data_IF_479320676047
#
_entry.id   IF_479320676047
#
_cell.length_a   1.000
_cell.length_b   1.000
_cell.length_c   1.000
_cell.angle_alpha   90.00
_cell.angle_beta   90.00
_cell.angle_gamma   90.00
#
_symmetry.space_group_name_H-M   'P 1'
#
loop_
_entity.id
_entity.type
_entity.pdbx_description
1 polymer ?
#
# COMPACT_ATOMS: atom_id res chain seq x y z
N UNK A 1 7.25 -15.70 -0.90
CA UNK A 1 7.31 -14.19 -0.22
C UNK A 1 6.10 -14.35 0.91
N UNK A 2 6.44 -14.15 2.29
CA UNK A 2 5.04 -14.64 2.72
C UNK A 2 3.79 -13.55 2.67
N UNK A 3 2.99 -13.48 2.36
CA UNK A 3 1.77 -13.30 2.28
C UNK A 3 1.44 -12.48 3.62
N UNK A 4 2.15 -11.65 4.67
CA UNK A 4 1.85 -12.15 5.97
C UNK A 4 0.83 -10.84 6.20
N UNK A 5 0.91 -9.65 5.50
CA UNK A 5 0.50 -8.52 5.66
C UNK A 5 -1.08 -8.82 5.58
N UNK A 6 -1.57 -9.30 4.53
CA UNK A 6 -2.73 -9.71 3.73
C UNK A 6 -3.25 -11.13 4.22
N UNK A 7 -2.61 -12.09 4.11
CA UNK A 7 -2.75 -13.36 4.75
C UNK A 7 -3.65 -13.46 6.57
N UNK A 8 -3.15 -12.70 7.45
CA UNK A 8 -3.86 -12.58 8.78
C UNK A 8 -4.99 -11.50 9.18
N UNK A 9 -4.45 -11.18 7.60
CA UNK A 9 -5.87 -10.08 8.09
C UNK A 9 -6.72 -9.65 6.62
N UNK A 10 -8.23 -9.86 6.59
CA UNK A 10 -8.79 -9.33 5.74
C UNK A 10 -9.24 -8.02 5.37
N UNK A 11 -8.35 -7.77 4.72
CA UNK A 11 -8.18 -5.93 4.64
C UNK A 11 -8.99 -5.81 3.33
N UNK A 12 -9.97 -6.25 2.76
CA UNK A 12 -11.27 -6.23 1.89
C UNK A 12 -11.67 -4.93 2.05
N UNK A 13 -12.03 -4.48 3.14
CA UNK A 13 -12.77 -3.70 3.72
C UNK A 13 -12.00 -1.97 3.84
N UNK A 14 -10.82 -2.09 3.31
CA UNK A 14 -9.70 -0.80 3.42
C UNK A 14 -10.55 -0.51 2.01
N UNK A 15 -11.61 0.38 2.41
CA UNK A 15 -12.46 1.12 1.11
C UNK A 15 -12.63 2.76 2.21
N UNK A 16 -13.07 3.51 1.38
CA UNK A 16 -14.18 4.95 1.52
C UNK A 16 -15.03 4.25 1.32
N UNK A 17 -16.22 4.31 2.49
CA UNK A 17 -17.34 3.98 2.89
C UNK A 17 -18.12 4.12 1.75
N UNK A 18 -17.94 5.35 0.87
CA UNK A 18 -18.76 6.26 -0.02
C UNK A 18 -18.56 5.25 -1.40
N UNK A 19 -17.40 4.28 -1.48
CA UNK A 19 -17.14 3.89 -3.08
C UNK A 19 -18.28 2.51 -2.86
N UNK A 20 -18.64 1.92 -1.73
CA UNK A 20 -19.80 1.17 -1.34
C UNK A 20 -20.93 1.81 -1.72
N UNK A 21 -21.35 2.57 -0.82
CA UNK A 21 -23.03 3.31 -1.38
C UNK A 21 -22.74 3.89 -2.83
N UNK A 22 -22.09 4.64 -3.50
CA UNK A 22 -21.81 4.31 -5.11
C UNK A 22 -21.93 3.23 -5.97
N UNK A 23 -21.01 2.02 -5.52
CA UNK A 23 -21.74 0.47 -6.24
C UNK A 23 -22.95 0.22 -6.08
N UNK A 24 -23.29 0.32 -4.88
CA UNK A 24 -24.76 -0.10 -4.46
C UNK A 24 -25.83 0.91 -5.85
N UNK A 25 -25.62 2.13 -5.76
CA UNK A 25 -25.99 2.71 -6.74
C UNK A 25 -25.98 2.67 -7.86
N UNK A 26 -24.55 1.70 -8.60
CA UNK A 26 -24.21 1.21 -9.99
C UNK A 26 -25.19 0.05 -10.06
N UNK A 27 -25.57 -0.99 -9.27
CA UNK A 27 -26.93 -1.51 -9.24
C UNK A 27 -27.90 -1.47 -9.59
N UNK A 28 -28.26 -0.07 -8.84
CA UNK A 28 -29.82 0.06 -9.19
C UNK A 28 -29.97 1.18 -10.21
N UNK A 29 -29.03 1.92 -10.69
CA UNK A 29 -28.82 2.44 -12.09
C UNK A 29 -28.43 1.30 -13.62
N UNK A 30 -28.23 0.13 -12.61
CA UNK A 30 -27.87 -1.00 -14.14
C UNK A 30 -26.43 -0.79 -14.67
N UNK A 31 -25.73 -0.18 -14.08
CA UNK A 31 -24.45 0.48 -15.23
C UNK A 31 -22.87 -0.35 -14.17
N UNK A 32 -23.40 -1.24 -13.25
CA UNK A 32 -22.54 -2.12 -12.97
C UNK A 32 -21.22 -2.54 -13.60
N UNK A 33 -21.49 -2.83 -14.31
CA UNK A 33 -20.83 -3.94 -15.43
C UNK A 33 -20.22 -3.15 -16.75
N UNK A 34 -20.53 -1.64 -16.79
CA UNK A 34 -19.98 -1.01 -17.25
C UNK A 34 -18.39 -0.88 -17.26
N UNK A 35 -17.36 -1.00 -18.85
CA UNK A 35 -16.52 -0.33 -18.56
C UNK A 35 -15.96 0.69 -17.88
N UNK A 36 -14.79 0.71 -17.28
CA UNK A 36 -13.97 2.19 -16.48
C UNK A 36 -13.03 2.04 -16.43
N UNK A 37 -11.54 2.80 -16.77
CA UNK A 37 -10.52 3.00 -16.66
C UNK A 37 -10.22 4.12 -15.39
N UNK A 38 -9.42 3.57 -14.58
CA UNK A 38 -8.81 4.81 -13.50
C UNK A 38 -7.91 4.57 -13.77
N UNK A 39 -6.99 5.81 -13.51
CA UNK A 39 -5.58 6.22 -13.35
C UNK A 39 -4.92 6.61 -12.04
N UNK A 40 -4.41 5.99 -11.45
CA UNK A 40 -3.38 6.15 -10.30
C UNK A 40 -2.33 7.27 -10.53
N UNK A 41 -2.26 7.98 -10.31
CA UNK A 41 -0.85 9.29 -10.60
C UNK A 41 -0.72 10.03 -9.24
N UNK A 42 0.50 11.37 -9.08
CA UNK A 42 1.21 11.67 -7.82
C UNK A 42 0.81 12.92 -8.89
N UNK A 43 0.22 13.78 -7.55
CA UNK A 43 -0.48 15.59 -7.92
C UNK A 43 0.63 16.17 -7.84
N UNK A 44 1.89 16.08 -6.84
CA UNK A 44 2.44 17.25 -7.04
C UNK A 44 4.17 16.16 -5.99
N UNK A 45 5.17 16.19 -6.09
CA UNK A 45 6.47 15.72 -5.64
C UNK A 45 6.28 16.63 -3.95
N UNK A 46 6.77 16.14 -2.97
CA UNK A 46 6.94 16.96 -1.64
C UNK A 46 7.93 17.98 -2.05
N UNK A 47 8.17 19.21 -1.33
CA UNK A 47 9.71 19.68 -1.25
C UNK A 47 9.79 20.54 -2.65
N UNK A 48 9.15 20.33 -3.51
CA UNK A 48 9.45 20.65 -5.09
C UNK A 48 10.91 19.75 -5.29
N UNK A 49 10.73 18.92 -5.16
CA UNK A 49 11.80 17.36 -5.42
C UNK A 49 12.21 17.27 -6.88
N UNK A 50 11.23 17.54 -8.15
CA UNK A 50 11.29 17.38 -9.25
C UNK A 50 10.63 16.26 -9.58
N UNK A 51 10.91 14.98 -8.99
CA UNK A 51 10.12 13.76 -9.05
C UNK A 51 10.13 12.82 -7.96
N UNK A 52 9.05 11.83 -7.82
CA UNK A 52 9.02 10.77 -6.56
C UNK A 52 9.87 9.73 -7.29
N UNK A 53 10.07 8.58 -6.14
CA UNK A 53 10.40 7.20 -6.54
C UNK A 53 9.44 6.19 -6.24
N UNK A 54 8.76 5.29 -6.88
CA UNK A 54 7.76 4.94 -6.97
C UNK A 54 7.93 3.67 -6.07
N UNK A 55 6.86 3.42 -4.93
CA UNK A 55 6.75 1.71 -4.38
C UNK A 55 5.27 1.41 -3.89
N UNK A 56 5.39 0.01 -3.33
CA UNK A 56 3.84 -0.36 -2.94
C UNK A 56 3.18 -1.11 -3.81
N UNK A 57 3.86 -1.35 -5.04
CA UNK A 57 3.39 -2.46 -5.99
C UNK A 57 2.98 -3.77 -5.81
N UNK A 58 4.30 -4.25 -5.23
CA UNK A 58 4.04 -5.86 -4.56
C UNK A 58 2.57 -5.65 -3.34
N UNK A 59 2.77 -5.20 -2.47
CA UNK A 59 1.17 -4.68 -1.51
C UNK A 59 0.16 -4.50 -2.17
N UNK A 60 0.13 -3.67 -3.08
CA UNK A 60 -1.17 -3.53 -4.12
C UNK A 60 -1.50 -5.29 -4.59
N UNK A 61 -0.49 -5.63 -5.07
CA UNK A 61 -1.08 -7.08 -5.81
C UNK A 61 -1.38 -8.34 -4.86
N UNK A 62 -0.39 -8.02 -3.62
CA UNK A 62 -1.04 -8.95 -2.60
C UNK A 62 -2.55 -8.39 -1.94
N UNK A 63 -2.89 -7.27 -2.14
CA UNK A 63 -4.26 -6.10 -1.55
C UNK A 63 -5.14 -6.60 -2.39
N UNK A 64 -4.85 -6.79 -3.68
CA UNK A 64 -5.89 -7.27 -5.09
C UNK A 64 -5.97 -8.92 -4.78
N UNK A 65 -5.37 -9.24 -5.04
CA UNK A 65 -5.20 -10.91 -5.25
C UNK A 65 -5.91 -11.59 -3.46
N UNK A 66 -5.72 -10.88 -2.24
CA UNK A 66 -6.63 -11.20 -1.08
C UNK A 66 -8.08 -10.44 -1.15
N UNK A 67 -8.69 -10.21 -2.10
CA UNK A 67 -10.03 -9.43 -1.66
C UNK A 67 -11.14 -10.53 -1.79
N UNK A 68 -11.44 -11.05 -0.63
CA UNK A 68 -12.77 -11.49 -0.54
C UNK A 68 -13.74 -11.02 1.23
N UNK A 69 -14.76 -11.42 0.90
CA UNK A 69 -16.15 -10.69 1.53
C UNK A 69 -16.62 -11.99 2.19
N UNK A 70 -16.24 -11.75 3.30
CA UNK A 70 -17.11 -12.78 4.65
C UNK A 70 -18.65 -12.54 4.89
N UNK A 71 -19.44 -13.10 5.36
CA UNK A 71 -20.72 -13.23 5.31
C UNK A 71 -20.74 -12.06 6.40
N UNK A 72 -19.84 -12.13 7.54
CA UNK A 72 -19.59 -11.06 8.56
C UNK A 72 -19.80 -9.69 7.51
N UNK A 73 -19.03 -9.34 6.85
CA UNK A 73 -19.07 -8.36 6.37
C UNK A 73 -20.35 -8.31 5.51
N UNK A 74 -20.49 -8.56 4.82
CA UNK A 74 -22.11 -8.40 4.50
C UNK A 74 -23.04 -8.33 5.52
N UNK A 75 -23.14 -9.00 6.68
CA UNK A 75 -24.22 -8.56 8.04
C UNK A 75 -23.76 -7.23 8.01
N UNK A 76 -22.48 -6.71 8.52
CA UNK A 76 -22.20 -5.16 9.02
C UNK A 76 -22.62 -4.21 7.60
N UNK A 77 -22.98 -4.57 6.56
CA UNK A 77 -24.01 -3.95 5.28
C UNK A 77 -24.88 -3.70 5.61
N UNK A 78 -25.85 -5.15 5.76
CA UNK A 78 -27.14 -5.34 6.20
C UNK A 78 -27.77 -4.56 7.07
N UNK A 79 -26.83 -4.45 8.39
CA UNK A 79 -27.30 -3.65 9.39
C UNK A 79 -27.21 -2.12 9.11
N UNK A 80 -26.42 -1.66 8.08
CA UNK A 80 -26.47 -0.30 7.54
C UNK A 80 -27.52 0.25 7.13
N UNK A 81 -28.64 -0.62 6.55
CA UNK A 81 -30.20 -0.34 5.94
C UNK A 81 -30.09 0.21 4.91
N UNK A 82 -28.83 0.65 4.24
CA UNK A 82 -28.92 0.83 3.02
C UNK A 82 -28.66 0.37 1.76
N UNK A 83 -28.14 -0.61 1.31
CA UNK A 83 -27.78 -1.65 0.75
C UNK A 83 -28.54 -2.48 0.36
N UNK A 84 -28.57 -2.94 -1.14
CA UNK A 84 -29.45 -3.83 -1.84
C UNK A 84 -28.70 -5.24 -1.77
N UNK A 85 -30.52 -6.04 -2.04
CA UNK A 85 -29.60 -7.63 -2.08
C UNK A 85 -28.94 -7.77 -3.71
N UNK A 86 -28.88 -6.84 -4.40
CA UNK A 86 -28.08 -6.93 -5.30
C UNK A 86 -26.69 -7.03 -5.02
N UNK A 87 -26.43 -6.36 -4.73
CA UNK A 87 -24.98 -5.64 -3.55
C UNK A 87 -24.94 -6.56 -2.86
N UNK A 88 -25.24 -7.59 -1.62
CA UNK A 88 -24.94 -8.41 -0.93
C UNK A 88 -24.28 -9.55 -1.80
N UNK A 89 -25.35 -10.21 -2.95
CA UNK A 89 -25.48 -11.10 -3.92
C UNK A 89 -23.64 -10.75 -4.80
N UNK A 90 -23.66 -9.51 -5.16
CA UNK A 90 -22.43 -8.99 -6.17
C UNK A 90 -21.32 -9.32 -4.46
N UNK A 91 -21.38 -9.15 -3.57
CA UNK A 91 -20.01 -9.46 -2.53
C UNK A 91 -20.36 -10.89 -2.20
N UNK A 92 -21.03 -11.76 -2.27
CA UNK A 92 -20.75 -13.13 -2.01
C UNK A 92 -20.36 -14.00 -2.95
N UNK A 93 -20.21 -13.37 -4.24
CA UNK A 93 -19.86 -13.90 -5.04
C UNK A 93 -18.40 -12.84 -6.47
N UNK A 94 -17.87 -12.09 -5.17
CA UNK A 94 -17.20 -11.00 -5.53
C UNK A 94 -15.67 -12.02 -6.01
N UNK A 95 -15.46 -11.68 -7.53
CA UNK A 95 -14.08 -12.16 -7.97
C UNK A 95 -13.42 -10.91 -8.61
N UNK A 96 -12.53 -10.65 -8.42
CA UNK A 96 -11.81 -9.33 -9.53
C UNK A 96 -11.17 -9.70 -10.47
N UNK A 97 -11.57 -9.18 -11.83
CA UNK A 97 -11.95 -9.52 -13.17
C UNK A 97 -11.24 -8.24 -13.91
N UNK A 98 -10.86 -7.26 -13.11
CA UNK A 98 -10.04 -5.92 -13.74
C UNK A 98 -8.53 -6.75 -14.36
N UNK A 99 -8.24 -5.76 -15.62
CA UNK A 99 -6.67 -5.50 -15.92
C UNK A 99 -6.11 -4.18 -14.84
N UNK A 100 -5.14 -4.92 -14.73
CA UNK A 100 -3.87 -3.66 -14.09
C UNK A 100 -2.84 -3.87 -14.96
N UNK A 101 -1.92 -2.46 -15.17
CA UNK A 101 -1.26 -2.24 -15.56
C UNK A 101 -0.07 -1.22 -14.55
N UNK A 102 1.04 -1.40 -14.62
CA UNK A 102 1.79 -0.81 -13.93
C UNK A 102 3.24 -0.67 -13.91
N UNK A 103 3.99 0.41 -13.77
CA UNK A 103 5.30 0.83 -13.98
C UNK A 103 5.86 -0.27 -13.11
N UNK A 104 6.94 -0.45 -13.01
CA UNK A 104 8.44 -1.05 -11.84
C UNK A 104 8.54 -0.23 -10.36
N UNK A 105 8.53 -0.96 -9.36
CA UNK A 105 9.00 -0.56 -8.48
C UNK A 105 10.28 0.38 -8.62
N UNK A 106 10.61 1.37 -8.12
CA UNK A 106 12.05 2.11 -7.86
C UNK A 106 12.17 2.74 -9.19
N UNK A 107 11.25 3.40 -9.72
CA UNK A 107 11.19 3.90 -11.12
C UNK A 107 10.72 5.38 -10.77
N UNK A 108 11.80 6.24 -11.51
CA UNK A 108 11.24 8.05 -11.33
C UNK A 108 10.18 8.06 -11.74
N UNK A 109 8.84 8.75 -11.32
CA UNK A 109 7.32 9.28 -11.44
C UNK A 109 7.54 10.53 -11.19
N UNK A 110 7.06 11.18 -12.63
CA UNK A 110 6.75 12.48 -12.38
C UNK A 110 5.04 12.72 -11.77
N UNK A 111 4.55 14.15 -11.63
CA UNK A 111 3.27 14.67 -11.51
C UNK A 111 2.63 14.83 -12.40
N UNK A 112 1.08 13.64 -12.53
CA UNK A 112 0.06 14.07 -13.18
C UNK A 112 -0.07 12.77 -14.86
N UNK A 113 1.46 12.34 -14.23
CA UNK A 113 1.34 11.06 -15.34
C UNK A 113 0.79 9.36 -14.57
N UNK A 114 -0.15 8.66 -15.68
CA UNK A 114 -0.39 7.45 -14.66
C UNK A 114 0.59 6.42 -14.64
N UNK A 115 0.82 6.22 -13.44
CA UNK A 115 1.57 4.77 -12.63
C UNK A 115 0.82 3.79 -12.97
N UNK A 116 -0.48 3.11 -11.97
CA UNK A 116 -1.28 2.22 -11.98
C UNK A 116 -2.46 2.69 -12.61
N UNK A 117 -2.92 1.65 -13.91
CA UNK A 117 -4.19 1.77 -14.47
C UNK A 117 -4.83 0.62 -14.51
N UNK A 118 -6.37 0.76 -13.50
CA UNK A 118 -6.96 -0.20 -13.52
C UNK A 118 -8.30 0.04 -14.74
N UNK A 119 -8.59 -1.09 -15.35
CA UNK A 119 -9.42 -1.63 -16.36
C UNK A 119 -10.27 -2.75 -16.02
N UNK A 120 -12.09 -2.31 -15.84
CA UNK A 120 -12.52 -3.20 -15.53
C UNK A 120 -14.05 -2.71 -15.67
N UNK A 121 -14.98 -4.02 -14.88
CA UNK A 121 -16.06 -3.18 -14.80
C UNK A 121 -16.42 -2.07 -13.55
N UNK A 122 -17.25 -0.90 -13.67
CA UNK A 122 -16.56 -0.12 -12.82
C UNK A 122 -17.19 0.03 -11.43
N UNK A 123 -18.09 -1.34 -10.82
CA UNK A 123 -18.45 -1.45 -9.50
C UNK A 123 -16.92 -1.84 -8.61
N UNK A 124 -15.75 -2.36 -9.34
CA UNK A 124 -14.83 -3.32 -9.20
C UNK A 124 -14.12 -2.51 -8.86
N UNK A 125 -13.46 -2.06 -10.26
CA UNK A 125 -12.73 -0.66 -10.42
C UNK A 125 -12.56 0.49 -9.16
N UNK A 126 -13.81 1.16 -8.90
CA UNK A 126 -14.24 2.12 -7.67
C UNK A 126 -13.76 1.54 -6.42
N UNK A 127 -13.93 0.02 -6.48
CA UNK A 127 -13.31 -0.27 -4.94
C UNK A 127 -12.44 -0.82 -4.60
N UNK A 128 -11.63 -0.59 -5.26
CA UNK A 128 -9.93 -0.56 -4.97
C UNK A 128 -9.46 0.53 -5.30
N UNK A 129 -10.11 1.70 -5.04
CA UNK A 129 -9.59 3.36 -4.83
C UNK A 129 -8.61 3.29 -4.32
N UNK A 130 -9.19 3.43 -2.59
CA UNK A 130 -8.51 3.32 -1.47
C UNK A 130 -7.55 2.91 -0.89
N UNK A 131 -7.61 1.50 -1.01
CA UNK A 131 -6.91 0.36 -1.06
C UNK A 131 -5.40 0.80 -1.93
N UNK A 132 -5.59 0.94 -3.21
CA UNK A 132 -4.44 1.66 -4.09
C UNK A 132 -3.44 2.95 -3.70
N UNK A 133 -4.13 3.76 -3.48
CA UNK A 133 -4.02 5.26 -3.39
C UNK A 133 -3.44 5.17 -1.52
N UNK A 134 -3.27 4.64 -1.05
CA UNK A 134 -3.24 4.82 0.36
C UNK A 134 -1.85 4.00 0.73
N UNK A 135 -1.18 3.11 -0.25
CA UNK A 135 -0.73 1.68 -0.44
C UNK A 135 0.28 2.40 -0.84
N UNK A 136 -0.16 3.09 -2.20
CA UNK A 136 0.81 3.76 -3.56
C UNK A 136 1.80 5.25 -2.73
N UNK A 137 0.51 5.86 -2.05
CA UNK A 137 0.99 7.31 -1.26
C UNK A 137 2.15 6.79 -0.10
N UNK A 138 1.97 6.10 0.73
CA UNK A 138 2.62 6.09 1.78
C UNK A 138 4.36 5.33 1.50
N UNK A 139 4.11 4.47 0.62
CA UNK A 139 5.31 3.49 -0.21
C UNK A 139 6.36 4.70 -0.60
N UNK A 140 5.51 5.29 -1.86
CA UNK A 140 6.11 6.14 -2.43
C UNK A 140 6.67 7.62 -1.96
N UNK A 141 6.05 7.88 -0.71
CA UNK A 141 6.53 9.14 -0.24
C UNK A 141 8.05 9.04 0.90
N UNK A 142 8.08 7.43 1.10
CA UNK A 142 9.09 7.21 2.29
C UNK A 142 10.39 6.84 1.02
N UNK A 143 10.14 6.05 0.16
CA UNK A 143 11.06 5.85 -1.12
C UNK A 143 11.37 7.11 -1.58
N UNK A 144 10.70 8.30 -1.81
CA UNK A 144 11.21 9.63 -2.55
C UNK A 144 12.19 10.20 -1.55
N UNK A 145 11.80 10.38 0.08
CA UNK A 145 12.36 10.88 1.14
C UNK A 145 14.01 10.34 1.34
N UNK A 146 13.66 9.06 1.24
CA UNK A 146 15.08 8.03 0.97
C UNK A 146 15.87 8.25 0.20
N UNK A 147 15.40 8.58 -1.24
CA UNK A 147 16.64 8.58 -2.43
C UNK A 147 16.78 10.26 -2.25
N UNK A 148 16.59 11.19 -1.61
CA UNK A 148 16.87 12.17 -1.41
C UNK A 148 18.59 12.18 -0.23
N UNK A 149 18.01 11.60 0.60
CA UNK A 149 18.89 11.25 1.76
C UNK A 149 20.36 10.54 1.35
N UNK A 150 20.14 9.31 0.39
CA UNK A 150 21.53 8.77 -0.37
C UNK A 150 21.64 9.71 -1.48
N UNK A 151 20.90 10.35 -1.79
CA UNK A 151 21.87 11.50 -3.05
C UNK A 151 22.91 12.52 -1.98
N UNK A 152 22.45 13.07 -1.33
CA UNK A 152 22.94 14.12 -0.05
C UNK A 152 24.11 13.41 0.67
N UNK A 153 23.98 11.42 0.45
CA UNK A 153 24.93 11.12 0.92
C UNK A 153 26.32 10.72 0.43
N UNK A 154 26.34 11.02 -1.00
CA UNK A 154 27.34 10.88 -2.03
C UNK A 154 27.59 9.31 -1.78
N UNK A 155 27.65 9.01 -1.88
CA UNK A 155 27.96 7.11 -2.14
C UNK A 155 28.36 6.60 -0.70
N UNK A 156 27.86 7.46 0.24
CA UNK A 156 28.21 6.87 1.78
C UNK A 156 26.69 5.82 1.93
N UNK A 157 26.69 4.61 2.56
CA UNK A 157 25.79 3.67 2.53
C UNK A 157 24.54 4.30 4.07
N UNK A 158 23.52 4.35 3.46
CA UNK A 158 22.24 4.90 4.01
C UNK A 158 21.44 3.65 4.83
N UNK A 159 21.29 3.83 5.98
CA UNK A 159 20.32 2.23 6.54
C UNK A 159 19.32 3.36 7.56
N UNK A 160 18.38 2.60 7.16
CA UNK A 160 16.99 2.87 7.67
C UNK A 160 16.65 2.67 8.99
N UNK A 161 16.58 3.45 10.19
CA UNK A 161 17.13 3.29 11.36
C UNK A 161 15.28 3.87 11.96
N UNK A 162 14.37 3.85 11.66
CA UNK A 162 12.78 4.84 11.92
C UNK A 162 12.16 3.71 12.28
N UNK A 163 11.73 3.01 12.51
CA UNK A 163 11.10 1.94 12.76
C UNK A 163 10.37 2.23 13.97
N UNK A 164 10.99 2.71 15.12
CA UNK A 164 10.27 3.18 16.27
C UNK A 164 9.79 4.26 16.37
N UNK A 165 9.92 5.36 15.22
CA UNK A 165 9.28 6.56 14.61
C UNK A 165 8.36 6.61 13.56
N UNK A 166 7.84 5.54 13.14
CA UNK A 166 6.93 5.03 12.44
C UNK A 166 5.63 5.23 12.52
N UNK A 167 4.63 5.45 11.71
CA UNK A 167 3.03 5.70 12.04
C UNK A 167 2.26 4.69 11.97
N UNK A 168 3.10 3.43 13.25
CA UNK A 168 2.26 1.97 13.44
C UNK A 168 3.54 1.15 12.97
N UNK A 169 2.72 0.05 13.08
CA UNK A 169 3.72 -1.24 13.07
C UNK A 169 3.89 -1.35 11.44
N UNK A 170 2.78 -1.29 10.65
CA UNK A 170 2.59 -1.68 9.07
C UNK A 170 3.95 -0.64 8.22
N UNK A 171 3.63 0.70 9.39
CA UNK A 171 4.42 1.87 8.57
C UNK A 171 6.06 1.38 8.67
N UNK A 172 6.36 0.69 10.06
CA UNK A 172 7.18 0.59 9.95
C UNK A 172 8.17 -0.31 9.62
N UNK A 173 7.44 -1.50 9.17
CA UNK A 173 7.56 -2.34 8.15
C UNK A 173 7.56 -2.51 6.27
N UNK A 174 6.63 -1.62 6.23
CA UNK A 174 6.64 -0.82 4.90
C UNK A 174 7.10 0.41 4.49
N UNK A 175 7.32 0.97 5.11
CA UNK A 175 8.65 1.95 5.18
C UNK A 175 10.00 1.57 5.16
N UNK A 176 10.41 0.62 5.47
CA UNK A 176 11.55 -0.13 5.82
C UNK A 176 11.58 -0.65 4.18
N UNK A 177 10.76 -1.20 3.80
CA UNK A 177 10.78 -1.73 2.42
C UNK A 177 11.06 -0.92 1.23
N UNK A 178 10.11 0.57 0.95
CA UNK A 178 10.02 1.37 0.79
C UNK A 178 11.26 2.25 0.59
N UNK A 179 12.13 2.45 1.85
CA UNK A 179 13.79 2.79 1.55
C UNK A 179 14.69 2.16 1.02
N UNK A 180 14.32 0.50 0.85
CA UNK A 180 14.89 -0.36 0.63
C UNK A 180 15.21 -0.38 -1.27
N UNK A 181 13.72 -0.21 -1.56
CA UNK A 181 13.65 0.18 -3.17
C UNK A 181 14.32 1.64 -3.62
N UNK A 182 14.39 2.27 -3.04
CA UNK A 182 15.20 3.58 -3.09
C UNK A 182 16.71 3.59 -2.97
N UNK A 183 17.21 2.41 -2.03
CA UNK A 183 18.70 2.41 -1.77
C UNK A 183 19.30 2.60 -1.30
N UNK A 184 18.53 2.37 -0.05
CA UNK A 184 19.02 1.95 1.59
C UNK A 184 19.91 1.03 1.65
N UNK A 185 21.11 0.85 2.22
CA UNK A 185 21.80 -0.28 2.51
C UNK A 185 20.87 -1.61 3.57
N UNK A 186 19.97 -1.11 3.83
CA UNK A 186 19.53 -2.17 4.87
C UNK A 186 18.46 -1.61 6.07
N UNK A 187 17.79 -2.38 6.99
CA UNK A 187 16.92 -1.57 8.03
C UNK A 187 17.51 -1.72 9.51
N UNK A 188 16.70 -1.16 10.39
CA UNK A 188 16.90 -1.63 11.92
C UNK A 188 15.98 -2.93 12.20
N UNK A 189 14.76 -2.80 11.01
CA UNK A 189 13.45 -3.47 11.25
C UNK A 189 13.26 -4.64 11.05
N UNK A 190 13.73 -5.80 12.22
CA UNK A 190 13.99 -7.51 11.68
C UNK A 190 13.15 -8.06 10.89
N UNK A 191 11.34 -7.66 11.69
CA UNK A 191 10.44 -8.25 10.61
C UNK A 191 10.80 -8.05 8.87
N UNK A 192 11.33 -7.06 8.74
CA UNK A 192 11.08 -6.50 7.33
C UNK A 192 12.35 -7.35 6.88
N UNK A 193 13.67 -7.94 7.17
CA UNK A 193 14.43 -8.73 6.75
C UNK A 193 13.93 -9.99 6.54
N UNK A 194 13.23 -10.48 7.98
CA UNK A 194 12.88 -11.99 7.63
C UNK A 194 11.39 -12.05 7.07
N UNK A 195 10.74 -10.89 6.54
CA UNK A 195 9.48 -10.99 5.47
C UNK A 195 9.75 -10.48 4.01
N UNK A 196 10.68 -9.79 4.17
CA UNK A 196 10.58 -9.10 2.44
C UNK A 196 12.03 -8.57 1.91
N UNK A 197 13.05 -9.48 2.90
CA UNK A 197 14.50 -9.88 2.67
C UNK A 197 15.43 -8.45 2.42
N UNK A 198 14.50 -7.82 3.38
CA UNK A 198 15.69 -6.26 3.51
C UNK A 198 16.38 -6.03 4.44
N UNK A 199 17.99 -5.97 4.24
CA UNK A 199 18.91 -6.52 5.66
C UNK A 199 18.97 -5.72 6.53
N UNK A 200 18.91 -6.44 7.76
CA UNK A 200 18.84 -5.94 8.91
C UNK A 200 20.32 -5.74 9.34
N UNK A 201 20.34 -4.75 9.97
CA UNK A 201 21.38 -4.00 10.48
C UNK A 201 21.03 -3.55 12.14
N UNK A 202 22.26 -3.45 12.91
CA UNK A 202 21.92 -2.65 14.20
C UNK A 202 22.98 -2.15 14.78
N UNK A 203 23.37 -1.11 15.68
CA UNK A 203 24.33 -0.79 17.04
C UNK A 203 23.92 -0.82 18.44
N UNK A 204 24.41 -0.33 19.07
CA UNK A 204 24.15 -0.96 20.58
C UNK A 204 23.22 0.21 21.16
N UNK A 205 22.44 0.48 22.53
CA UNK A 205 21.91 0.95 23.18
C UNK A 205 23.03 1.31 24.21
N UNK A 206 22.34 2.31 24.96
CA UNK A 206 23.62 2.83 25.86
C UNK A 206 23.38 1.81 27.37
N UNK A 207 21.61 1.08 27.29
CA UNK A 207 21.96 0.32 28.36
C UNK A 207 23.08 -0.90 28.27
N UNK A 208 23.59 -1.30 26.82
CA UNK A 208 24.29 -1.96 26.62
C UNK A 208 25.66 -1.46 27.06
N UNK A 209 26.12 -0.40 27.03
CA UNK A 209 27.10 0.15 27.92
C UNK A 209 27.13 0.00 29.37
N UNK A 210 26.12 0.44 29.57
CA UNK A 210 25.73 0.88 31.48
C UNK A 210 25.65 -0.64 31.72
N UNK A 211 25.77 -1.69 31.42
CA UNK A 211 25.66 -3.16 31.99
C UNK A 211 26.75 -3.84 32.24
N UNK A 212 27.73 -2.92 31.81
CA UNK A 212 28.98 -3.31 31.97
C UNK A 212 29.45 -2.67 32.89
N UNK A 213 30.35 -3.35 34.55
CA UNK A 213 31.11 -2.87 35.51
C UNK A 213 31.99 -1.75 34.64
N UNK A 214 32.96 -2.26 33.51
CA UNK A 214 34.19 -1.09 33.16
C UNK A 214 33.96 -1.27 31.90
N UNK A 215 34.61 -0.31 31.14
CA UNK A 215 34.28 0.20 29.45
C UNK A 215 35.83 -0.96 29.01
#
# INVERSE_FOLDING_TARGET
MSDYITRERNLTLLTDYYEYTMVNGYFHAGIQEKIAVFDVFFRRVPENGGFAIYAGLQQIIELINGLSFTEEDIEYFRKKGCFSEKFFNFLRNFKFRCDVWSIKEGTPIFPNEPIITVRGPLEQVQMVETMLLVTFNFETLIATKASRLIRAAQGRAIVEFGSRRAQGYDGAMLGARAAYIAGCAGTACTISDRMMGVPASGTMAHSWVQAFENE
#
